data_IF_286370325403
#
_entry.id   IF_286370325403
#
_cell.length_a   1.000
_cell.length_b   1.000
_cell.length_c   1.000
_cell.angle_alpha   90.00
_cell.angle_beta   90.00
_cell.angle_gamma   90.00
#
_symmetry.space_group_name_H-M   'P 1'
#
loop_
_entity.id
_entity.type
_entity.pdbx_description
1 polymer ?
#
# COMPACT_ATOMS: atom_id res chain seq x y z
N UNK A 1 -31.93 -6.94 -1.67
CA UNK A 1 -30.41 -7.11 -1.35
C UNK A 1 -29.52 -7.56 -2.69
N UNK A 2 -29.57 -6.34 -3.43
CA UNK A 2 -28.18 -6.59 -4.74
C UNK A 2 -26.84 -7.05 -4.04
N UNK A 3 -26.48 -8.07 -4.05
CA UNK A 3 -25.01 -8.47 -4.28
C UNK A 3 -24.05 -8.03 -5.19
N UNK A 4 -23.70 -7.02 -5.38
CA UNK A 4 -22.85 -6.93 -6.58
C UNK A 4 -21.84 -7.87 -6.38
N UNK A 5 -21.62 -8.68 -7.32
CA UNK A 5 -20.83 -9.50 -7.89
C UNK A 5 -19.89 -8.91 -8.52
N UNK A 6 -18.61 -8.98 -8.34
CA UNK A 6 -17.59 -8.73 -9.33
C UNK A 6 -17.13 -7.33 -9.66
N UNK A 7 -16.34 -6.54 -8.64
CA UNK A 7 -15.36 -5.70 -8.71
C UNK A 7 -14.89 -4.89 -7.39
N UNK A 8 -13.81 -4.49 -7.44
CA UNK A 8 -13.40 -4.05 -6.22
C UNK A 8 -14.21 -2.06 -6.92
N UNK A 9 -15.04 -1.93 -5.74
CA UNK A 9 -15.13 -0.49 -5.47
C UNK A 9 -14.52 0.87 -5.85
N UNK A 10 -15.11 1.80 -6.91
CA UNK A 10 -14.30 2.48 -7.71
C UNK A 10 -13.24 3.80 -6.73
N UNK A 11 -14.22 4.00 -5.87
CA UNK A 11 -13.42 4.31 -4.52
C UNK A 11 -12.52 4.43 -3.99
N UNK A 12 -12.84 2.81 -3.42
CA UNK A 12 -11.58 2.14 -2.76
C UNK A 12 -10.09 1.77 -4.04
N UNK A 13 -10.73 1.63 -5.21
CA UNK A 13 -9.60 1.08 -5.90
C UNK A 13 -8.89 2.68 -6.35
N UNK A 14 -9.78 4.06 -6.47
CA UNK A 14 -8.77 5.38 -6.14
C UNK A 14 -7.83 5.94 -5.23
N UNK A 15 -8.63 5.23 -4.37
CA UNK A 15 -7.72 5.70 -2.71
C UNK A 15 -6.32 4.94 -2.46
N UNK A 16 -6.83 3.59 -3.00
CA UNK A 16 -5.49 2.27 -2.99
C UNK A 16 -4.14 2.84 -3.91
N UNK A 17 -4.78 3.23 -5.38
CA UNK A 17 -4.01 4.03 -6.20
C UNK A 17 -3.46 5.12 -5.92
N UNK A 18 -4.16 5.84 -5.31
CA UNK A 18 -3.58 7.70 -4.70
C UNK A 18 -1.80 6.84 -3.84
N UNK A 19 -2.50 6.29 -2.95
CA UNK A 19 -1.66 5.82 -1.78
C UNK A 19 -0.27 4.63 -2.30
N UNK A 20 -0.44 4.42 -3.20
CA UNK A 20 0.58 3.29 -3.66
C UNK A 20 1.30 4.33 -4.22
N UNK A 21 0.94 5.46 -5.73
CA UNK A 21 1.43 6.08 -6.24
C UNK A 21 2.28 7.26 -5.40
N UNK A 22 1.78 7.77 -3.98
CA UNK A 22 2.40 8.45 -3.06
C UNK A 22 3.96 7.10 -2.77
N UNK A 23 2.83 6.42 -2.01
CA UNK A 23 4.07 5.15 -1.35
C UNK A 23 5.89 4.85 -2.49
N UNK A 24 5.36 5.31 -4.00
CA UNK A 24 7.12 5.32 -4.85
C UNK A 24 8.03 6.58 -4.01
N UNK A 25 7.46 7.65 -3.40
CA UNK A 25 8.45 8.92 -3.25
C UNK A 25 8.41 8.75 -1.22
N UNK A 26 7.83 7.91 -0.90
CA UNK A 26 7.84 7.38 0.55
C UNK A 26 9.73 7.45 0.99
N UNK A 27 10.19 7.92 1.81
CA UNK A 27 11.63 8.14 2.30
C UNK A 27 11.18 7.74 3.55
N UNK A 28 11.55 6.18 4.11
CA UNK A 28 11.14 5.02 5.88
C UNK A 28 12.54 4.65 5.76
N UNK A 29 12.11 4.11 7.24
CA UNK A 29 13.16 3.30 7.53
C UNK A 29 13.04 1.64 6.98
N UNK A 30 14.20 0.68 6.96
CA UNK A 30 14.34 -0.19 6.16
C UNK A 30 13.44 -1.50 7.20
N UNK A 31 12.77 -1.06 8.33
CA UNK A 31 11.53 -1.86 8.91
C UNK A 31 10.23 -1.67 8.31
N UNK A 32 9.83 -0.30 8.18
CA UNK A 32 8.36 0.48 8.11
C UNK A 32 8.42 -0.22 6.14
N UNK A 33 9.80 -0.67 5.72
CA UNK A 33 9.80 -1.06 4.21
C UNK A 33 9.68 -2.56 3.96
N UNK A 34 10.36 -3.33 5.30
CA UNK A 34 9.38 -4.97 5.60
C UNK A 34 8.05 -4.77 5.48
N UNK A 35 6.90 -4.02 6.34
CA UNK A 35 6.05 -4.22 6.76
C UNK A 35 4.73 -3.71 5.54
N UNK A 36 5.71 -2.28 4.81
CA UNK A 36 5.16 -2.17 3.42
C UNK A 36 5.24 -3.25 2.18
N UNK A 37 6.12 -3.74 2.23
CA UNK A 37 6.42 -5.31 1.39
C UNK A 37 5.42 -6.15 1.55
N UNK A 38 4.85 -6.63 2.62
CA UNK A 38 4.33 -7.80 3.29
C UNK A 38 2.35 -7.07 3.76
N UNK A 39 1.95 -5.62 3.71
CA UNK A 39 0.69 -5.72 3.27
C UNK A 39 0.45 -5.19 2.01
N UNK A 40 1.40 -4.60 0.73
CA UNK A 40 1.38 -5.16 -0.62
C UNK A 40 0.99 -6.26 -1.09
N UNK A 41 1.62 -7.29 -0.37
CA UNK A 41 1.44 -8.76 -0.48
C UNK A 41 -0.11 -9.29 -0.25
N UNK A 42 -0.33 -8.65 0.58
CA UNK A 42 -1.96 -9.10 1.32
C UNK A 42 -2.47 -8.59 0.16
N UNK A 43 -2.22 -6.89 0.18
CA UNK A 43 -3.35 -6.02 -0.76
C UNK A 43 -3.26 -6.93 -2.05
N UNK A 44 -2.57 -7.40 -3.07
CA UNK A 44 -2.26 -8.63 -4.04
C UNK A 44 -3.29 -9.44 -4.54
N UNK A 45 -3.67 -10.37 -2.94
CA UNK A 45 -4.18 -11.26 -2.84
C UNK A 45 -5.56 -10.80 -2.54
N UNK A 46 -6.25 -9.63 -1.79
CA UNK A 46 -7.39 -9.09 -1.64
C UNK A 46 -7.42 -8.13 -3.23
N UNK A 47 -6.71 -8.30 -3.80
CA UNK A 47 -7.73 -7.94 -5.09
C UNK A 47 -7.38 -8.63 -6.59
N UNK A 48 -6.74 -10.20 -6.22
CA UNK A 48 -7.16 -11.20 -6.81
C UNK A 48 -8.78 -11.56 -6.46
N UNK A 49 -8.66 -11.60 -5.21
CA UNK A 49 -10.35 -12.32 -4.51
C UNK A 49 -11.04 -11.17 -4.73
N UNK A 50 -11.27 -9.94 -5.32
CA UNK A 50 -12.02 -8.91 -5.66
C UNK A 50 -12.45 -8.07 -4.21
N UNK A 51 -11.84 -8.82 -3.28
CA UNK A 51 -12.49 -8.15 -1.94
C UNK A 51 -11.73 -6.81 -1.59
N UNK A 52 -13.21 -5.75 -1.67
CA UNK A 52 -13.44 -4.80 -1.15
C UNK A 52 -12.77 -4.17 -0.24
N UNK A 53 -13.39 -4.58 0.68
CA UNK A 53 -13.44 -4.40 2.45
C UNK A 53 -11.70 -4.54 2.53
N UNK A 54 -11.02 -6.10 2.31
CA UNK A 54 -10.35 -6.11 2.74
C UNK A 54 -9.03 -4.83 1.73
N UNK A 55 -9.20 -4.57 0.94
CA UNK A 55 -8.48 -3.59 -0.32
C UNK A 55 -8.30 -2.38 0.99
N UNK A 56 -9.86 -2.09 0.59
CA UNK A 56 -9.98 -0.61 2.11
C UNK A 56 -9.15 -0.60 3.65
N UNK A 57 -9.53 -1.93 3.82
CA UNK A 57 -8.61 -2.15 5.07
C UNK A 57 -6.78 -1.78 4.85
N UNK A 58 -6.51 -2.99 4.20
CA UNK A 58 -4.91 -2.83 3.54
C UNK A 58 -4.18 -1.20 3.51
N UNK A 59 -4.95 -0.73 2.53
CA UNK A 59 -4.60 0.89 2.18
C UNK A 59 -4.64 1.47 3.38
N UNK A 60 -5.68 1.84 4.42
CA UNK A 60 -5.58 2.25 5.70
C UNK A 60 -4.01 1.83 6.51
N UNK A 61 -4.10 0.63 6.49
CA UNK A 61 -2.85 0.38 6.66
C UNK A 61 -1.61 0.35 5.92
N UNK A 62 -0.83 1.05 4.92
CA UNK A 62 0.04 1.48 4.06
C UNK A 62 -0.22 3.03 4.94
N UNK A 63 -1.34 3.78 4.92
CA UNK A 63 -1.22 5.29 5.21
C UNK A 63 -1.18 5.02 6.85
N UNK A 64 -1.26 4.81 7.31
CA UNK A 64 -1.33 4.09 8.80
C UNK A 64 0.86 4.65 9.10
N UNK A 65 1.25 3.29 8.69
CA UNK A 65 2.71 3.20 7.97
C UNK A 65 3.64 4.34 7.61
N UNK A 66 2.83 4.79 6.71
CA UNK A 66 3.25 6.41 6.04
C UNK A 66 3.05 7.77 7.53
N UNK A 67 2.00 7.40 8.08
CA UNK A 67 2.24 8.03 9.26
C UNK A 67 3.25 7.77 10.20
N UNK A 68 3.67 6.63 10.48
CA UNK A 68 4.47 6.24 11.47
C UNK A 68 6.08 6.63 11.06
N UNK A 69 6.28 6.83 9.87
CA UNK A 69 7.55 7.11 9.30
C UNK A 69 7.70 8.73 9.78
N UNK A 70 6.59 9.35 9.81
CA UNK A 70 6.99 10.90 9.80
C UNK A 70 7.43 11.00 11.99
N UNK A 71 6.51 9.61 12.30
CA UNK A 71 7.01 10.41 14.00
C UNK A 71 8.19 9.39 14.82
N UNK A 72 8.30 8.53 13.63
CA UNK A 72 9.77 7.85 14.06
C UNK A 72 11.07 8.96 13.86
N UNK A 73 11.17 9.47 13.00
CA UNK A 73 12.14 9.81 12.14
C UNK A 73 12.76 11.23 12.99
N UNK A 74 11.66 12.10 14.10
CA UNK A 74 11.91 12.84 14.98
C UNK A 74 12.90 12.11 16.01
N UNK A 75 12.82 11.02 16.26
CA UNK A 75 13.44 10.42 17.23
C UNK A 75 15.34 9.65 17.41
N UNK A 76 15.09 9.73 16.43
CA UNK A 76 16.65 9.35 16.19
C UNK A 76 17.24 8.85 14.77
N UNK A 77 18.36 9.95 14.23
CA UNK A 77 19.50 9.08 13.03
C UNK A 77 19.13 8.32 12.11
N UNK A 78 17.95 7.53 11.95
CA UNK A 78 17.96 6.43 10.68
C UNK A 78 17.31 7.25 9.52
N UNK A 79 18.21 7.69 8.86
CA UNK A 79 18.01 8.18 7.77
C UNK A 79 17.17 7.45 6.47
N UNK A 80 15.81 8.20 6.49
CA UNK A 80 14.92 7.51 5.62
C UNK A 80 15.15 6.98 3.76
N UNK A 81 15.26 5.87 3.83
CA UNK A 81 15.72 5.46 2.85
C UNK A 81 14.08 4.84 1.74
N UNK A 82 14.92 5.01 0.55
CA UNK A 82 13.53 4.83 -0.85
C UNK A 82 13.28 3.32 -0.59
N UNK A 83 12.47 2.96 -1.57
CA UNK A 83 12.20 1.66 -1.68
C UNK A 83 13.04 1.31 -2.50
N UNK A 84 12.68 -0.39 -1.69
CA UNK A 84 14.46 -1.01 -2.39
C UNK A 84 13.52 -1.52 -3.39
N UNK A 85 14.36 -2.17 -4.53
CA UNK A 85 14.18 -2.59 -5.60
C UNK A 85 12.99 -3.96 -6.00
N UNK A 86 12.68 -4.54 -4.64
CA UNK A 86 11.93 -6.04 -4.38
C UNK A 86 10.56 -5.18 -4.06
N UNK A 87 10.89 -3.89 -3.11
CA UNK A 87 9.18 -3.57 -2.73
C UNK A 87 8.99 -2.23 -3.94
N UNK A 88 9.73 -1.73 -4.40
CA UNK A 88 9.21 -0.80 -5.89
C UNK A 88 8.56 -1.82 -7.29
N UNK A 89 9.48 -2.88 -7.39
CA UNK A 89 8.49 -4.04 -7.94
C UNK A 89 7.05 -3.86 -7.51
N UNK A 90 6.92 -4.80 -6.28
CA UNK A 90 5.85 -4.80 -5.76
C UNK A 90 4.82 -3.84 -6.21
N UNK A 91 5.22 -2.68 -5.49
CA UNK A 91 4.17 -1.18 -6.01
C UNK A 91 3.75 -1.50 -7.27
N UNK A 92 4.93 -1.68 -8.31
CA UNK A 92 4.62 -0.66 -9.15
C UNK A 92 3.79 -2.02 -9.84
N UNK A 93 3.59 -3.38 -9.29
CA UNK A 93 2.92 -4.57 -9.86
C UNK A 93 1.52 -4.36 -9.21
N UNK A 94 1.07 -3.82 -8.42
CA UNK A 94 -0.06 -3.55 -7.28
C UNK A 94 -0.88 -2.79 -8.14
N UNK A 95 0.00 -1.06 -8.70
CA UNK A 95 -0.63 -0.07 -9.26
C UNK A 95 -1.23 -0.61 -10.59
N UNK A 96 -0.38 -1.85 -11.13
CA UNK A 96 -0.60 -2.14 -12.59
C UNK A 96 -2.03 -3.20 -12.58
N UNK A 97 -2.11 -4.08 -11.23
CA UNK A 97 -3.17 -4.49 -10.59
C UNK A 97 -4.59 -3.98 -10.97
N UNK A 98 -4.37 -3.14 -10.22
CA UNK A 98 -5.56 -2.16 -9.35
C UNK A 98 -5.99 -1.30 -10.79
N UNK A 99 -4.95 -0.57 -11.72
CA UNK A 99 -5.67 0.01 -12.74
C UNK A 99 -6.04 -0.77 -13.72
N UNK A 100 -6.14 -1.81 -14.04
CA UNK A 100 -6.83 -2.69 -15.07
C UNK A 100 -8.34 -2.68 -15.22
#
# INVERSE_FOLDING_TARGET
MHFGGGMIDEQIREEALDVLHSALDWETTPGIWSRVSRTLQSLQLAVDAEDSGAVKELTRVLEDLRLDSGRGNDAGKDSGTKATGVVRERLTDTIHKLGK
#
